data_IF_398840351898
#
_entry.id   IF_398840351898
#
_cell.length_a   1.000
_cell.length_b   1.000
_cell.length_c   1.000
_cell.angle_alpha   90.00
_cell.angle_beta   90.00
_cell.angle_gamma   90.00
#
_symmetry.space_group_name_H-M   'P 1'
#
loop_
_entity.id
_entity.type
_entity.pdbx_description
1 polymer ?
#
# COMPACT_ATOMS: atom_id res chain seq x y z
N UNK A 1 -55.59 34.25 -12.93
CA UNK A 1 -55.24 33.31 -12.60
C UNK A 1 -53.78 32.96 -13.21
N UNK A 2 -52.69 32.82 -12.02
CA UNK A 2 -51.71 33.00 -12.33
C UNK A 2 -50.55 31.45 -12.11
N UNK A 3 -49.31 31.60 -13.01
CA UNK A 3 -48.87 30.42 -13.19
C UNK A 3 -47.52 30.55 -11.94
N UNK A 4 -47.82 29.41 -11.23
CA UNK A 4 -46.97 28.92 -10.34
C UNK A 4 -45.10 28.35 -10.82
N UNK A 5 -44.31 29.27 -10.89
CA UNK A 5 -43.07 28.64 -11.47
C UNK A 5 -42.01 27.66 -10.12
N UNK A 6 -42.19 25.94 -10.55
CA UNK A 6 -42.05 25.01 -8.99
C UNK A 6 -40.21 25.77 -9.82
N UNK A 7 -39.58 25.97 -8.88
CA UNK A 7 -37.92 26.00 -8.17
C UNK A 7 -37.59 24.43 -8.07
N UNK A 8 -37.00 23.76 -9.50
CA UNK A 8 -36.09 22.60 -8.63
C UNK A 8 -34.84 22.97 -8.06
N UNK A 9 -35.17 22.48 -6.84
CA UNK A 9 -33.47 22.55 -6.01
C UNK A 9 -32.83 21.79 -6.18
N UNK A 10 -31.39 22.58 -6.68
CA UNK A 10 -29.84 21.54 -7.22
C UNK A 10 -29.97 20.46 -6.34
N UNK A 11 -29.51 19.31 -6.77
CA UNK A 11 -29.20 18.11 -5.95
C UNK A 11 -27.68 18.24 -5.62
N UNK A 12 -27.56 17.32 -4.38
CA UNK A 12 -26.24 17.83 -3.23
C UNK A 12 -25.14 17.53 -4.56
N UNK A 13 -23.63 18.58 -4.66
CA UNK A 13 -22.65 17.89 -5.44
C UNK A 13 -22.29 17.09 -4.65
N UNK A 14 -21.91 16.06 -5.48
CA UNK A 14 -21.13 14.82 -4.78
C UNK A 14 -19.85 15.48 -4.32
N UNK A 15 -19.54 15.55 -3.28
CA UNK A 15 -17.88 16.02 -2.49
C UNK A 15 -17.04 15.11 -3.47
N UNK A 16 -16.52 15.38 -4.71
CA UNK A 16 -15.28 15.10 -5.99
C UNK A 16 -14.20 14.68 -4.64
N UNK A 17 -13.85 13.41 -4.73
CA UNK A 17 -12.61 13.02 -3.34
C UNK A 17 -11.29 13.37 -3.97
N UNK A 18 -11.17 14.35 -3.45
CA UNK A 18 -9.91 15.26 -3.98
C UNK A 18 -8.65 13.75 -4.54
N UNK A 19 -8.27 13.72 -5.46
CA UNK A 19 -7.38 12.74 -5.79
C UNK A 19 -5.81 13.41 -5.06
N UNK A 20 -5.12 11.80 -4.49
CA UNK A 20 -3.83 12.32 -3.72
C UNK A 20 -2.80 13.20 -4.78
N UNK A 21 -2.33 14.56 -4.93
CA UNK A 21 -1.27 15.29 -5.70
C UNK A 21 0.02 14.62 -5.42
N UNK A 22 0.61 14.51 -6.51
CA UNK A 22 1.80 14.18 -6.21
C UNK A 22 2.99 15.01 -5.15
N UNK A 23 2.38 16.38 -5.38
CA UNK A 23 3.16 17.46 -4.04
C UNK A 23 3.05 17.22 -3.00
N UNK A 24 1.88 16.44 -2.06
CA UNK A 24 1.18 16.16 -1.15
C UNK A 24 2.20 14.84 -0.83
N UNK A 25 2.40 13.78 -1.37
CA UNK A 25 3.04 12.43 -1.87
C UNK A 25 4.67 12.65 -1.56
N UNK A 26 5.24 13.27 -2.32
CA UNK A 26 6.88 13.52 -2.31
C UNK A 26 7.50 13.42 -1.84
N UNK A 27 7.44 14.52 -0.79
CA UNK A 27 8.87 14.48 0.64
C UNK A 27 8.22 12.88 1.39
N UNK A 28 7.08 12.65 1.84
CA UNK A 28 6.72 11.22 2.59
C UNK A 28 7.06 10.08 1.73
N UNK A 29 7.15 10.00 0.58
CA UNK A 29 7.69 8.97 -0.30
C UNK A 29 9.15 9.08 -0.02
N UNK A 30 9.70 9.80 -0.64
CA UNK A 30 11.56 10.43 -0.46
C UNK A 30 11.99 9.69 0.61
N UNK A 31 11.18 10.24 2.11
CA UNK A 31 11.64 9.68 3.50
C UNK A 31 11.32 8.20 3.71
N UNK A 32 10.64 7.70 3.03
CA UNK A 32 10.27 6.02 2.83
C UNK A 32 11.30 5.33 1.97
N UNK A 33 11.51 6.06 1.28
CA UNK A 33 12.44 5.23 0.09
C UNK A 33 13.97 5.30 0.91
N UNK A 34 14.42 6.36 1.38
CA UNK A 34 15.32 6.37 2.15
C UNK A 34 15.79 5.48 3.46
N UNK A 35 14.32 5.43 3.85
CA UNK A 35 14.43 4.51 5.50
C UNK A 35 14.34 2.63 5.32
N UNK A 36 13.97 2.39 4.02
CA UNK A 36 14.03 1.41 3.33
C UNK A 36 15.02 0.83 3.33
N UNK A 37 15.84 1.44 3.08
CA UNK A 37 17.41 1.77 2.83
C UNK A 37 18.55 1.65 3.49
N UNK A 38 18.05 2.28 4.63
CA UNK A 38 18.96 2.86 5.31
C UNK A 38 19.15 1.14 6.40
N UNK A 39 19.97 1.30 7.45
CA UNK A 39 19.93 0.34 8.59
C UNK A 39 18.87 0.28 9.51
N UNK A 40 18.66 1.51 9.72
CA UNK A 40 17.53 1.63 11.11
C UNK A 40 16.84 3.08 10.72
N UNK A 41 15.86 3.21 11.57
CA UNK A 41 15.17 4.73 10.83
C UNK A 41 13.18 4.24 11.23
N UNK A 42 12.27 5.12 11.74
CA UNK A 42 11.33 5.48 11.86
C UNK A 42 10.84 6.61 10.99
N UNK A 43 9.82 6.39 10.03
CA UNK A 43 8.68 7.45 9.84
C UNK A 43 8.17 8.21 11.18
N UNK A 44 8.65 10.00 11.43
CA UNK A 44 7.29 10.90 12.05
C UNK A 44 6.54 10.65 11.67
N UNK A 45 5.60 11.34 12.48
CA UNK A 45 4.16 10.99 12.44
C UNK A 45 3.18 11.95 11.36
N UNK A 46 4.21 12.79 10.96
CA UNK A 46 3.12 13.63 9.70
C UNK A 46 3.41 12.99 8.17
N UNK A 47 4.31 12.52 8.11
CA UNK A 47 4.46 11.53 6.68
C UNK A 47 3.93 10.78 6.65
N UNK A 48 3.67 9.46 8.14
CA UNK A 48 2.85 8.49 8.07
C UNK A 48 1.30 8.79 7.90
N UNK A 49 0.72 9.68 8.66
CA UNK A 49 -0.77 10.60 8.33
C UNK A 49 -0.74 10.84 6.94
N UNK A 50 0.13 11.36 5.98
CA UNK A 50 0.31 11.61 4.67
C UNK A 50 -0.18 10.53 3.80
N UNK A 51 0.65 9.43 4.19
CA UNK A 51 0.93 8.26 3.71
C UNK A 51 -0.29 7.50 3.65
N UNK A 52 -1.21 7.21 4.78
CA UNK A 52 -1.87 6.26 4.90
C UNK A 52 -3.66 6.93 4.23
N UNK A 53 -3.47 8.49 4.28
CA UNK A 53 -4.21 9.16 3.80
C UNK A 53 -4.17 9.23 2.16
N UNK A 54 -3.30 9.34 1.90
CA UNK A 54 -3.08 8.86 0.53
C UNK A 54 -3.29 7.70 -0.55
N UNK A 55 -3.08 6.32 0.29
CA UNK A 55 -3.05 4.89 0.39
C UNK A 55 -4.72 5.06 0.35
N UNK A 56 -5.41 5.18 1.51
CA UNK A 56 -6.66 5.17 1.16
C UNK A 56 -7.24 5.77 -0.03
N UNK A 57 -6.66 7.06 -0.97
CA UNK A 57 -7.37 7.46 -2.11
C UNK A 57 -6.62 6.83 -3.45
N UNK A 58 -5.48 5.78 -3.11
CA UNK A 58 -5.01 5.42 -4.08
C UNK A 58 -4.08 4.49 -4.35
N UNK A 59 -5.01 3.12 -5.07
CA UNK A 59 -4.26 2.05 -5.06
C UNK A 59 -3.17 2.10 -5.67
N UNK A 60 -2.57 2.90 -6.92
CA UNK A 60 -1.12 2.86 -7.09
C UNK A 60 -0.35 3.49 -6.24
N UNK A 61 -0.86 4.52 -5.20
CA UNK A 61 0.43 4.76 -3.90
C UNK A 61 0.63 3.35 -3.18
N UNK A 62 -0.47 2.68 -3.00
CA UNK A 62 -0.14 1.27 -2.14
C UNK A 62 0.59 0.51 -2.72
N UNK A 63 0.15 -0.23 -4.47
CA UNK A 63 0.95 -0.55 -5.10
C UNK A 63 2.72 -0.33 -5.15
N UNK A 64 2.79 1.11 -5.35
CA UNK A 64 4.04 1.80 -5.54
C UNK A 64 5.00 1.42 -4.34
N UNK A 65 4.37 1.99 -2.65
CA UNK A 65 5.26 1.38 -1.91
C UNK A 65 5.81 -0.43 -1.76
N UNK A 66 4.25 -1.24 -2.36
CA UNK A 66 5.10 -2.49 -2.47
C UNK A 66 5.98 -2.99 -3.22
N UNK A 67 5.83 -2.20 -4.33
CA UNK A 67 7.21 -2.48 -5.23
C UNK A 67 8.49 -2.17 -4.73
N UNK A 68 8.43 -1.04 -3.82
CA UNK A 68 9.77 -0.08 -3.33
C UNK A 68 10.46 -1.57 -2.35
N UNK A 69 9.89 -2.54 -1.81
CA UNK A 69 10.21 -3.22 -1.48
C UNK A 69 10.79 -4.82 -1.97
N UNK A 70 9.89 -4.98 -2.98
CA UNK A 70 9.63 -6.11 -3.36
C UNK A 70 10.45 -6.30 -4.88
N UNK A 71 10.57 -4.94 -5.57
CA UNK A 71 10.96 -5.07 -6.40
C UNK A 71 12.29 -4.58 -6.68
N UNK A 72 12.60 -4.54 -8.27
CA UNK A 72 14.17 -3.77 -8.40
C UNK A 72 14.85 -2.66 -7.86
N UNK A 73 15.64 -2.24 -8.63
CA UNK A 73 16.56 -0.94 -7.78
C UNK A 73 15.69 0.39 -8.03
N UNK A 74 14.84 -0.13 -9.72
CA UNK A 74 14.17 1.07 -10.18
C UNK A 74 13.26 1.24 -9.27
N UNK A 75 12.42 0.52 -8.81
CA UNK A 75 11.20 0.78 -7.72
C UNK A 75 11.35 1.19 -6.56
N UNK A 76 12.58 1.65 -6.68
CA UNK A 76 13.06 2.82 -5.62
C UNK A 76 13.93 3.93 -6.29
N UNK A 77 13.36 4.65 -7.47
CA UNK A 77 13.73 5.57 -8.06
C UNK A 77 12.66 6.13 -8.05
N UNK A 78 12.93 7.75 -7.03
CA UNK A 78 11.74 8.59 -6.96
C UNK A 78 10.85 8.82 -8.44
N UNK A 79 11.76 9.71 -9.67
CA UNK A 79 11.28 10.04 -10.60
C UNK A 79 10.79 8.99 -11.18
N UNK A 80 11.08 7.48 -11.44
CA UNK A 80 10.46 6.82 -11.50
C UNK A 80 9.05 5.95 -11.08
N UNK A 81 8.95 6.21 -9.85
CA UNK A 81 7.78 6.42 -8.97
C UNK A 81 7.07 7.50 -9.01
N UNK A 82 7.25 8.02 -9.64
CA UNK A 82 6.47 9.84 -10.01
C UNK A 82 6.05 9.95 -11.53
N UNK A 83 6.41 9.09 -12.32
CA UNK A 83 5.90 8.62 -13.51
C UNK A 83 4.47 7.85 -13.78
N UNK A 84 4.73 6.56 -12.87
CA UNK A 84 3.76 6.00 -12.45
C UNK A 84 2.87 6.45 -11.87
N UNK A 85 3.18 7.00 -10.70
CA UNK A 85 1.71 8.04 -9.84
C UNK A 85 1.43 9.06 -10.61
N UNK A 86 2.01 9.98 -11.66
CA UNK A 86 0.73 10.87 -12.29
C UNK A 86 0.28 10.06 -13.70
N UNK A 87 0.71 8.92 -14.01
CA UNK A 87 0.12 8.07 -15.15
C UNK A 87 -0.15 6.96 -14.66
N UNK A 88 -1.36 6.27 -13.76
CA UNK A 88 -1.22 5.02 -13.48
C UNK A 88 -1.67 3.79 -14.09
N UNK A 89 -2.55 4.43 -15.29
CA UNK A 89 -3.37 3.52 -15.99
C UNK A 89 -2.60 3.77 -17.61
N UNK A 90 -1.61 4.36 -17.48
CA UNK A 90 -0.44 4.00 -18.88
C UNK A 90 0.00 2.67 -18.88
N UNK A 91 -0.33 1.97 -19.97
CA UNK A 91 0.05 0.36 -20.48
C UNK A 91 1.28 0.68 -20.00
N UNK A 92 2.76 1.14 -19.87
CA UNK A 92 3.76 1.44 -19.37
C UNK A 92 3.75 1.24 -18.29
N UNK A 93 3.26 1.44 -17.11
CA UNK A 93 2.83 2.11 -16.03
C UNK A 93 2.48 0.68 -15.06
N UNK A 94 1.37 0.04 -15.88
CA UNK A 94 0.47 -1.19 -15.57
C UNK A 94 1.56 -2.42 -15.92
N UNK A 95 2.03 -2.40 -17.12
CA UNK A 95 3.34 -3.16 -17.27
C UNK A 95 4.30 -3.30 -16.40
N UNK A 96 5.55 -2.13 -15.68
CA UNK A 96 5.89 -2.53 -14.91
C UNK A 96 5.66 -2.35 -13.04
N UNK A 97 4.31 -2.33 -13.24
CA UNK A 97 3.65 -2.63 -11.48
C UNK A 97 3.67 -3.74 -12.07
N UNK A 98 2.86 -4.71 -13.05
CA UNK A 98 2.83 -6.25 -13.07
C UNK A 98 3.95 -6.59 -12.60
N UNK A 99 5.19 -6.52 -14.02
CA UNK A 99 6.11 -7.08 -14.49
C UNK A 99 7.20 -7.75 -12.50
N UNK A 100 7.09 -6.31 -12.03
CA UNK A 100 7.51 -6.55 -10.51
C UNK A 100 6.68 -7.06 -9.80
N UNK A 101 5.92 -7.28 -9.47
CA UNK A 101 5.42 -7.81 -8.74
C UNK A 101 5.15 -9.45 -9.44
N UNK A 102 5.15 -10.01 -10.25
CA UNK A 102 5.46 -11.48 -10.92
C UNK A 102 6.76 -11.82 -10.69
N UNK A 103 7.84 -11.39 -11.06
CA UNK A 103 9.20 -11.07 -10.85
C UNK A 103 9.57 -11.35 -9.17
N UNK A 104 9.00 -10.55 -8.06
CA UNK A 104 9.01 -10.47 -6.91
C UNK A 104 8.89 -12.16 -6.27
N UNK A 105 7.86 -12.94 -6.73
CA UNK A 105 7.39 -14.45 -6.64
C UNK A 105 8.56 -15.25 -6.68
N UNK A 106 9.66 -14.86 -7.95
CA UNK A 106 10.35 -15.54 -8.42
C UNK A 106 11.71 -15.04 -7.33
N UNK A 107 11.99 -14.41 -6.71
CA UNK A 107 12.97 -13.98 -6.05
C UNK A 107 12.88 -13.79 -4.13
N UNK A 108 11.34 -14.86 -4.26
CA UNK A 108 11.27 -14.75 -2.69
C UNK A 108 11.91 -15.27 -1.62
N UNK A 109 13.82 -15.43 -2.00
CA UNK A 109 14.63 -16.47 -1.42
C UNK A 109 15.37 -15.27 -1.21
N UNK A 110 15.35 -14.41 -1.58
CA UNK A 110 16.68 -13.41 -1.90
C UNK A 110 16.87 -12.48 -0.54
N UNK A 111 18.07 -12.64 0.16
CA UNK A 111 18.59 -11.93 1.41
C UNK A 111 17.92 -10.28 1.20
N UNK A 112 18.31 -9.79 0.19
CA UNK A 112 18.93 -8.39 -0.07
C UNK A 112 17.33 -7.72 0.06
N UNK A 113 16.68 -8.57 -0.79
CA UNK A 113 14.60 -7.91 -0.57
C UNK A 113 13.58 -8.34 0.57
N UNK A 114 14.22 -9.62 0.85
CA UNK A 114 14.01 -9.73 2.64
C UNK A 114 14.37 -8.66 3.60
N UNK A 115 15.72 -8.70 3.63
CA UNK A 115 16.38 -7.85 4.63
C UNK A 115 15.36 -6.31 4.57
N UNK A 116 15.06 -5.86 2.74
CA UNK A 116 14.50 -4.29 2.67
C UNK A 116 13.12 -5.07 3.20
N UNK A 117 12.36 -5.58 3.16
CA UNK A 117 11.35 -5.99 3.67
C UNK A 117 10.60 -6.04 5.25
N UNK A 118 11.94 -6.48 5.82
CA UNK A 118 11.99 -6.55 7.53
C UNK A 118 12.06 -5.32 8.04
N UNK A 119 12.94 -4.49 7.46
CA UNK A 119 12.80 -3.09 7.67
C UNK A 119 11.91 -2.25 7.16
N UNK A 120 11.39 -2.39 5.84
CA UNK A 120 9.77 -1.98 5.76
C UNK A 120 8.50 -2.03 6.57
N UNK A 121 8.68 -3.37 7.60
CA UNK A 121 7.74 -4.22 8.07
C UNK A 121 8.08 -3.23 9.44
N UNK A 122 8.98 -3.15 9.77
CA UNK A 122 9.55 -2.68 11.20
C UNK A 122 8.96 -0.99 11.04
N UNK A 123 8.73 -0.49 10.41
CA UNK A 123 8.35 1.22 9.92
C UNK A 123 7.06 0.96 10.29
N UNK A 124 6.04 0.26 9.04
CA UNK A 124 5.17 0.25 8.97
C UNK A 124 4.31 -0.22 10.39
N UNK A 125 4.37 -1.18 10.84
CA UNK A 125 4.08 -1.86 12.12
C UNK A 125 4.44 -0.98 13.40
N UNK A 126 5.20 -0.11 13.14
CA UNK A 126 5.35 0.97 14.12
C UNK A 126 4.16 2.06 13.74
N UNK A 127 4.07 2.68 12.70
CA UNK A 127 3.52 3.20 12.00
C UNK A 127 1.90 3.10 12.36
N UNK A 128 1.30 1.70 12.40
CA UNK A 128 -0.06 0.97 12.35
C UNK A 128 -0.28 1.22 14.08
N UNK A 129 0.67 1.20 14.58
CA UNK A 129 0.47 1.21 16.39
C UNK A 129 0.07 -0.28 16.47
N UNK A 130 0.00 -1.15 17.37
CA UNK A 130 0.26 -2.17 17.54
C UNK A 130 -1.37 -2.68 17.63
N UNK A 131 -1.43 -4.60 16.79
CA UNK A 131 -2.54 -5.42 16.23
C UNK A 131 -3.78 -4.85 17.50
N UNK A 132 -3.60 -4.47 18.99
CA UNK A 132 -4.66 -4.82 20.02
C UNK A 132 -4.95 -2.95 19.49
N UNK A 133 -4.53 -2.10 18.88
CA UNK A 133 -5.00 -1.12 18.41
C UNK A 133 -4.47 -0.30 17.59
N UNK A 134 -4.76 -0.83 16.49
CA UNK A 134 -4.26 -0.54 14.98
C UNK A 134 -5.21 0.38 14.12
N UNK A 135 -3.84 1.45 13.98
CA UNK A 135 -4.23 2.78 13.28
C UNK A 135 -4.15 2.45 11.57
N UNK A 136 -5.33 2.95 11.02
CA UNK A 136 -4.96 2.85 9.64
C UNK A 136 -5.02 1.70 8.52
N UNK A 137 -6.11 1.22 8.55
CA UNK A 137 -6.52 0.17 8.04
C UNK A 137 -5.97 0.04 6.35
N UNK A 138 -5.35 0.80 5.84
CA UNK A 138 -4.35 1.10 4.78
C UNK A 138 -3.10 0.43 4.48
N UNK A 139 -2.50 0.75 5.66
CA UNK A 139 -1.12 0.41 6.06
C UNK A 139 -0.75 -1.32 6.54
N UNK A 140 -2.08 -1.84 7.32
CA UNK A 140 -2.24 -3.23 7.58
C UNK A 140 -2.24 -4.01 6.35
N UNK A 141 -3.35 -3.45 5.26
CA UNK A 141 -2.82 -4.44 4.30
C UNK A 141 -1.55 -4.50 3.39
N UNK A 142 -0.90 -3.40 3.59
CA UNK A 142 0.74 -3.73 3.11
C UNK A 142 1.42 -4.24 3.90
N UNK A 143 1.17 -4.27 4.89
CA UNK A 143 1.81 -5.21 6.23
C UNK A 143 1.57 -6.83 6.11
N UNK A 144 0.38 -6.60 5.83
CA UNK A 144 -0.34 -8.07 5.55
C UNK A 144 0.34 -8.96 3.97
N UNK A 145 0.03 -7.73 2.88
CA UNK A 145 0.85 -8.46 2.08
C UNK A 145 2.37 -8.95 1.97
N UNK A 146 2.84 -7.83 2.77
CA UNK A 146 4.84 -8.56 2.47
C UNK A 146 5.20 -9.22 3.72
N UNK A 147 4.35 -9.57 4.86
CA UNK A 147 4.14 -10.89 5.71
C UNK A 147 4.07 -12.14 4.62
N UNK A 148 3.01 -12.36 4.06
CA UNK A 148 2.58 -13.01 3.49
C UNK A 148 3.30 -13.80 2.34
N UNK A 149 3.85 -12.84 2.03
CA UNK A 149 5.15 -12.83 0.17
C UNK A 149 6.17 -13.19 1.45
N UNK A 150 6.88 -13.05 2.84
CA UNK A 150 7.17 -13.53 3.58
C UNK A 150 7.73 -14.65 3.53
N UNK A 151 6.16 -15.33 3.96
CA UNK A 151 6.14 -16.88 4.28
C UNK A 151 5.69 -16.94 5.38
N UNK A 152 5.89 -15.47 5.96
CA UNK A 152 5.22 -14.85 7.88
C UNK A 152 3.55 -15.38 8.06
N UNK A 153 3.32 -16.39 8.95
CA UNK A 153 2.12 -16.90 9.34
C UNK A 153 1.47 -15.69 9.66
N UNK A 154 1.82 -14.74 10.81
CA UNK A 154 1.29 -13.38 11.30
C UNK A 154 0.80 -12.98 10.60
N UNK A 155 1.33 -13.17 9.14
CA UNK A 155 0.04 -12.24 8.01
C UNK A 155 -1.43 -12.35 8.26
N UNK A 156 -2.06 -13.70 8.83
CA UNK A 156 -3.42 -14.12 9.04
C UNK A 156 -3.86 -12.90 10.07
N UNK A 157 -3.10 -12.96 11.32
CA UNK A 157 -3.72 -11.82 12.33
C UNK A 157 -3.65 -10.17 11.55
N UNK A 158 -2.95 -9.97 10.92
CA UNK A 158 -2.48 -9.14 9.99
C UNK A 158 -3.94 -8.37 8.94
N UNK A 159 -4.21 -9.20 8.40
CA UNK A 159 -5.14 -9.17 7.47
C UNK A 159 -6.55 -9.58 8.28
N UNK A 160 -6.95 -9.93 9.61
CA UNK A 160 -8.01 -9.86 10.07
C UNK A 160 -7.67 -8.44 11.09
N UNK A 161 -6.98 -8.19 11.47
CA UNK A 161 -6.67 -6.67 12.19
C UNK A 161 -7.42 -5.72 11.22
N UNK A 162 -6.63 -5.74 9.46
CA UNK A 162 -6.95 -5.02 8.27
C UNK A 162 -8.86 -5.06 8.15
N UNK A 163 -9.12 -6.28 8.25
CA UNK A 163 -10.38 -6.29 7.85
C UNK A 163 -11.33 -5.82 8.70
N UNK A 164 -11.00 -5.82 10.30
CA UNK A 164 -11.93 -5.38 11.35
C UNK A 164 -11.82 -3.46 11.18
N UNK A 165 -10.81 -3.09 10.26
CA UNK A 165 -11.03 -1.80 10.58
C UNK A 165 -11.73 -1.30 8.66
N UNK A 166 -11.62 -2.27 8.03
CA UNK A 166 -11.69 -1.68 6.58
C UNK A 166 -12.57 -3.48 6.11
N UNK A 167 -13.85 -3.63 6.17
CA UNK A 167 -14.14 -5.15 6.15
C UNK A 167 -14.34 -4.86 4.90
N UNK A 168 -13.97 -4.20 4.01
CA UNK A 168 -14.08 -4.04 2.26
C UNK A 168 -12.53 -4.11 1.68
N UNK A 169 -11.63 -4.26 2.38
CA UNK A 169 -10.46 -4.39 2.16
C UNK A 169 -10.15 -5.32 1.06
N UNK A 170 -9.90 -5.54 0.29
CA UNK A 170 -9.66 -6.63 -0.74
C UNK A 170 -8.29 -7.07 -1.51
N UNK A 171 -7.00 -6.39 -0.92
CA UNK A 171 -5.67 -6.98 -0.41
C UNK A 171 -5.85 -7.76 0.47
N UNK A 172 -6.40 -7.67 2.02
CA UNK A 172 -6.36 -8.04 3.05
C UNK A 172 -7.87 -9.43 3.01
N UNK A 173 -8.84 -9.48 2.14
CA UNK A 173 -9.62 -10.91 2.03
C UNK A 173 -8.34 -11.37 0.78
N UNK A 174 -8.20 -11.00 -0.07
CA UNK A 174 -7.19 -12.17 -0.78
C UNK A 174 -6.36 -12.94 -0.34
N UNK A 175 -5.48 -12.22 0.55
CA UNK A 175 -4.47 -12.67 1.50
C UNK A 175 -4.63 -13.77 2.36
N UNK A 176 -6.15 -13.35 3.40
CA UNK A 176 -6.87 -14.28 4.17
C UNK A 176 -6.93 -15.54 3.86
N UNK A 177 -7.94 -15.34 2.89
CA UNK A 177 -7.95 -16.56 1.60
C UNK A 177 -7.14 -17.18 1.03
N UNK A 178 -6.27 -16.73 0.61
CA UNK A 178 -4.85 -17.80 0.49
C UNK A 178 -4.20 -18.65 1.38
N UNK A 179 -4.11 -17.72 3.09
CA UNK A 179 -3.44 -18.16 3.98
C UNK A 179 -4.40 -19.33 4.77
N UNK A 180 -5.69 -19.44 4.40
CA UNK A 180 -6.94 -20.39 4.95
C UNK A 180 -6.53 -21.40 4.08
N UNK A 181 -6.01 -21.52 2.73
CA UNK A 181 -5.87 -22.29 1.86
C UNK A 181 -4.25 -22.65 2.37
N UNK A 182 -3.85 -22.29 2.99
CA UNK A 182 -1.85 -22.86 3.00
C UNK A 182 -1.18 -22.21 1.85
N UNK A 183 -1.68 -21.34 1.03
CA UNK A 183 -0.89 -20.81 -0.45
C UNK A 183 -0.48 -19.38 0.10
N UNK A 184 0.98 -19.77 -0.28
CA UNK A 184 2.26 -18.75 -0.33
C UNK A 184 2.39 -19.07 -1.59
N UNK A 185 3.43 -17.36 -1.68
CA UNK A 185 4.42 -17.37 -2.36
C UNK A 185 5.62 -18.42 -2.77
N UNK A 186 5.51 -19.76 -3.77
CA UNK A 186 5.76 -20.90 -4.31
C UNK A 186 6.95 -20.96 -3.39
N UNK A 187 7.95 -20.21 -3.40
CA UNK A 187 9.51 -20.54 -2.49
C UNK A 187 9.58 -19.83 -1.01
N UNK A 188 8.63 -19.24 -0.27
CA UNK A 188 8.13 -19.00 0.68
C UNK A 188 7.84 -19.84 1.63
N UNK A 189 8.04 -20.83 1.50
CA UNK A 189 7.40 -21.98 2.31
C UNK A 189 8.55 -22.48 3.08
N UNK A 190 9.10 -22.01 4.32
CA UNK A 190 9.98 -22.58 5.14
C UNK A 190 9.45 -24.31 5.54
#
# INVERSE_FOLDING_TARGET
MTASITTSSPLPRTRRRSRTSWKTVARPLKEWLTLIQSSSGTLSEEPIRVLDAGIKRSITLRDLLIISLLGDEDCRNLERIRTIFDNPYAPSSVQIIRNNLEEAFARATDIEIRSRCNRGLAILEHAAGHIDNPKGASLLAIITYVKWWMGDHSAYIWAQACLKCDPNCTLASIILSALEHNMFPAQSKD
#
